data_IF_560646864162
#
_entry.id   IF_560646864162
#
_cell.length_a   1.000
_cell.length_b   1.000
_cell.length_c   1.000
_cell.angle_alpha   90.00
_cell.angle_beta   90.00
_cell.angle_gamma   90.00
#
_symmetry.space_group_name_H-M   'P 1'
#
loop_
_entity.id
_entity.type
_entity.pdbx_description
1 polymer ?
#
# COMPACT_ATOMS: atom_id res chain seq x y z
N UNK A 1 32.59 -8.04 51.31
CA UNK A 1 32.08 -8.90 50.13
C UNK A 1 30.81 -9.01 50.22
N UNK A 2 29.84 -7.60 50.60
CA UNK A 2 28.63 -7.44 50.07
C UNK A 2 27.83 -6.53 49.31
N UNK A 3 28.48 -6.48 48.55
CA UNK A 3 28.00 -4.74 47.75
C UNK A 3 27.65 -5.52 45.81
N UNK A 4 28.07 -6.32 45.41
CA UNK A 4 28.31 -6.84 44.46
C UNK A 4 26.88 -7.85 43.86
N UNK A 5 26.04 -8.02 45.18
CA UNK A 5 25.14 -9.47 44.76
C UNK A 5 23.59 -8.65 44.42
N UNK A 6 23.76 -7.04 44.42
CA UNK A 6 22.59 -6.36 44.20
C UNK A 6 21.99 -5.68 43.37
N UNK A 7 23.24 -5.84 42.26
CA UNK A 7 23.19 -4.92 40.93
C UNK A 7 22.82 -5.88 39.62
N UNK A 8 23.01 -7.46 40.14
CA UNK A 8 22.75 -8.23 39.04
C UNK A 8 21.07 -8.72 38.97
N UNK A 9 20.07 -8.52 40.54
CA UNK A 9 19.26 -8.87 40.33
C UNK A 9 18.05 -7.97 39.74
N UNK A 10 18.51 -6.52 39.44
CA UNK A 10 17.84 -5.37 38.69
C UNK A 10 18.05 -5.34 37.38
N UNK A 11 19.24 -6.00 36.63
CA UNK A 11 19.01 -6.21 35.44
C UNK A 11 18.15 -7.00 34.89
N UNK A 12 17.76 -8.36 35.77
CA UNK A 12 17.20 -9.36 35.24
C UNK A 12 15.38 -9.05 34.93
N UNK A 13 15.16 -7.96 35.72
CA UNK A 13 13.43 -7.38 35.92
C UNK A 13 13.17 -6.89 34.90
N UNK A 14 14.46 -6.38 33.86
CA UNK A 14 14.26 -5.42 33.08
C UNK A 14 13.64 -5.96 31.72
N UNK A 15 14.45 -6.98 31.40
CA UNK A 15 14.53 -7.93 29.92
C UNK A 15 12.81 -8.82 29.86
N UNK A 16 12.38 -8.90 31.63
CA UNK A 16 11.01 -10.34 30.86
C UNK A 16 9.97 -9.53 30.62
N UNK A 17 9.85 -8.04 30.40
CA UNK A 17 8.75 -7.29 30.10
C UNK A 17 8.68 -6.90 28.42
N UNK A 18 9.15 -7.77 27.83
CA UNK A 18 9.04 -7.39 26.57
C UNK A 18 8.78 -8.90 25.47
N UNK A 19 8.51 -9.75 26.24
CA UNK A 19 7.52 -11.01 25.78
C UNK A 19 6.34 -11.08 25.32
N UNK A 20 5.80 -10.27 26.08
CA UNK A 20 4.26 -10.85 26.36
C UNK A 20 3.34 -9.89 25.16
N UNK A 21 3.83 -8.84 24.79
CA UNK A 21 3.05 -8.18 23.81
C UNK A 21 2.82 -8.92 22.09
N UNK A 22 3.13 -10.07 21.94
CA UNK A 22 3.29 -10.53 20.52
C UNK A 22 2.18 -11.41 20.23
N UNK A 23 1.36 -11.70 21.28
CA UNK A 23 0.59 -12.46 21.19
C UNK A 23 -1.54 -12.38 20.99
N UNK A 24 -1.50 -10.65 21.44
CA UNK A 24 -2.39 -9.89 21.22
C UNK A 24 -2.81 -9.66 19.82
N UNK A 25 -1.89 -9.73 19.29
CA UNK A 25 -1.89 -8.76 17.56
C UNK A 25 -2.70 -9.23 17.14
N UNK A 26 -2.59 -10.77 17.06
CA UNK A 26 -3.00 -11.86 16.16
C UNK A 26 -4.75 -11.83 15.74
N UNK A 27 -5.09 -11.33 17.10
CA UNK A 27 -6.77 -11.41 16.77
C UNK A 27 -7.38 -9.74 17.36
N UNK A 28 -6.56 -8.88 16.75
CA UNK A 28 -6.66 -7.19 16.64
C UNK A 28 -7.06 -7.12 15.42
N UNK A 29 -8.54 -6.15 15.10
CA UNK A 29 -9.37 -5.44 13.88
C UNK A 29 -7.73 -4.42 13.83
N UNK A 30 -8.22 -3.93 12.04
CA UNK A 30 -7.23 -3.08 11.81
C UNK A 30 -7.04 -1.79 12.81
N UNK A 31 -8.44 -1.44 13.32
CA UNK A 31 -8.13 -0.26 14.64
C UNK A 31 -7.53 -0.17 15.60
N UNK A 32 -7.67 -1.23 16.03
CA UNK A 32 -6.93 -1.92 17.63
C UNK A 32 -5.11 -2.00 16.87
N UNK A 33 -5.15 -2.44 15.97
CA UNK A 33 -3.60 -2.44 15.27
C UNK A 33 -3.23 -1.32 15.32
N UNK A 34 -3.78 -0.12 14.56
CA UNK A 34 -3.41 1.37 14.32
C UNK A 34 -3.42 2.27 15.67
N UNK A 35 -4.12 1.73 16.68
CA UNK A 35 -3.92 2.04 17.98
C UNK A 35 -2.76 1.79 18.70
N UNK A 36 -2.26 0.70 18.77
CA UNK A 36 -1.49 0.17 19.46
C UNK A 36 0.32 0.18 19.03
N UNK A 37 0.74 0.68 17.70
CA UNK A 37 1.73 1.06 17.26
C UNK A 37 1.83 2.24 17.02
N UNK A 38 3.00 2.64 17.78
CA UNK A 38 3.42 3.94 18.09
C UNK A 38 4.21 4.13 16.82
N UNK A 39 4.77 5.63 16.61
CA UNK A 39 4.73 6.50 15.46
C UNK A 39 6.81 6.04 14.62
N UNK A 40 7.43 5.49 16.02
CA UNK A 40 9.12 4.79 15.06
C UNK A 40 8.82 3.67 14.77
N UNK A 41 7.27 2.39 14.98
CA UNK A 41 7.65 1.35 14.64
C UNK A 41 6.71 1.20 13.04
N UNK A 42 6.00 2.33 12.45
CA UNK A 42 4.92 1.89 11.08
C UNK A 42 6.27 2.44 10.34
N UNK A 43 7.37 2.87 10.10
CA UNK A 43 8.14 2.74 8.70
C UNK A 43 8.81 1.40 8.58
N UNK A 44 9.87 1.09 9.79
CA UNK A 44 10.15 -0.28 10.07
C UNK A 44 9.00 -1.38 9.40
N UNK A 45 7.45 -1.94 10.09
CA UNK A 45 6.54 -2.56 9.80
C UNK A 45 6.19 -2.36 8.50
N UNK A 46 6.26 -1.09 7.83
CA UNK A 46 5.53 -0.92 6.78
C UNK A 46 6.88 -1.45 5.54
N UNK A 47 7.81 -1.05 5.72
CA UNK A 47 9.03 -1.75 5.27
C UNK A 47 9.12 -3.50 5.19
N UNK A 48 8.64 -4.04 6.41
CA UNK A 48 9.25 -5.43 6.55
C UNK A 48 8.08 -6.17 5.96
N UNK A 49 6.63 -5.29 6.23
CA UNK A 49 5.21 -5.92 5.57
C UNK A 49 4.96 -6.01 4.15
N UNK A 50 6.18 -4.84 3.43
CA UNK A 50 5.51 -5.04 1.87
C UNK A 50 6.92 -5.56 1.59
N UNK A 51 7.77 -6.00 2.42
CA UNK A 51 8.63 -7.36 1.37
C UNK A 51 8.23 -8.36 2.26
N UNK A 52 7.13 -8.88 3.10
CA UNK A 52 6.31 -10.07 2.78
C UNK A 52 4.69 -10.06 2.28
N UNK A 53 4.26 -8.67 1.89
CA UNK A 53 3.13 -9.27 1.45
C UNK A 53 3.19 -9.76 -0.50
N UNK A 54 3.24 -11.03 -0.39
CA UNK A 54 3.20 -11.79 -1.40
C UNK A 54 4.83 -12.37 -1.39
N UNK A 55 4.44 -14.02 -2.51
CA UNK A 55 6.35 -13.85 -2.77
C UNK A 55 7.01 -12.92 -3.21
N UNK A 56 7.17 -11.97 -4.01
CA UNK A 56 7.90 -10.80 -4.14
C UNK A 56 7.77 -9.75 -3.71
N UNK A 57 8.65 -9.12 -2.41
CA UNK A 57 8.42 -8.39 -1.35
C UNK A 57 8.91 -6.64 -1.86
N UNK A 58 7.10 -6.20 -2.06
CA UNK A 58 7.26 -4.89 -2.67
C UNK A 58 7.90 -4.19 -2.01
N UNK A 59 8.76 -3.59 -1.04
CA UNK A 59 9.68 -2.76 -0.49
C UNK A 59 9.24 -0.95 -0.50
N UNK A 60 9.17 -0.53 -1.88
CA UNK A 60 8.43 0.30 -2.35
C UNK A 60 7.36 0.77 -1.96
N UNK A 61 6.50 -0.31 -1.68
CA UNK A 61 5.04 -0.10 -1.57
C UNK A 61 4.58 0.03 0.13
N UNK A 62 5.92 -0.97 0.55
CA UNK A 62 5.81 -0.80 2.15
C UNK A 62 5.99 0.50 2.89
N UNK A 63 6.92 0.67 2.19
CA UNK A 63 7.83 2.25 2.44
C UNK A 63 6.60 3.12 2.08
N UNK A 64 5.47 3.05 1.33
CA UNK A 64 4.57 4.25 1.09
C UNK A 64 3.40 4.12 2.01
N UNK A 65 3.29 2.85 2.21
CA UNK A 65 2.30 2.92 3.20
C UNK A 65 2.50 3.29 4.53
N UNK A 66 3.86 2.37 5.19
CA UNK A 66 4.28 2.18 6.15
C UNK A 66 4.41 3.79 7.06
N UNK A 67 4.33 4.36 6.76
CA UNK A 67 4.37 6.10 7.32
C UNK A 67 3.64 6.64 8.43
N UNK A 68 3.10 5.59 9.33
CA UNK A 68 2.00 5.41 10.50
C UNK A 68 2.06 6.16 11.29
N UNK A 69 0.24 6.70 11.57
CA UNK A 69 0.34 8.08 12.46
C UNK A 69 -0.15 7.41 13.67
N UNK A 70 0.70 6.99 15.08
CA UNK A 70 0.47 6.24 15.82
C UNK A 70 -0.33 7.25 17.07
N UNK A 71 -1.50 6.49 17.53
CA UNK A 71 -2.39 6.67 19.44
C UNK A 71 -4.11 7.01 18.55
N UNK A 72 -4.68 7.39 18.97
CA UNK A 72 -5.99 7.18 18.92
C UNK A 72 -6.15 8.16 17.25
N UNK A 73 -5.53 8.80 16.82
CA UNK A 73 -5.39 9.48 15.57
C UNK A 73 -5.32 8.05 14.93
N UNK A 74 -4.52 7.04 15.29
CA UNK A 74 -4.65 6.12 14.02
C UNK A 74 -5.86 4.99 13.80
N UNK A 75 -6.70 4.83 14.92
CA UNK A 75 -7.55 4.51 15.03
C UNK A 75 -8.80 5.12 13.86
N UNK A 76 -9.34 6.66 14.00
CA UNK A 76 -9.60 7.23 12.78
C UNK A 76 -9.29 6.90 11.65
N UNK A 77 -8.40 7.21 11.77
CA UNK A 77 -7.57 6.92 9.94
C UNK A 77 -7.72 5.65 9.75
N UNK A 78 -7.82 4.69 10.42
CA UNK A 78 -8.07 3.28 9.91
C UNK A 78 -9.41 3.02 9.88
N UNK A 79 -10.13 3.69 10.58
CA UNK A 79 -11.89 3.06 9.89
C UNK A 79 -12.06 3.87 8.75
N UNK A 80 -11.64 4.84 8.52
CA UNK A 80 -12.08 6.01 7.64
C UNK A 80 -11.49 4.87 5.88
N UNK A 81 -9.97 4.27 6.11
CA UNK A 81 -9.15 3.66 5.42
C UNK A 81 -9.90 2.00 5.04
N UNK A 82 -10.78 1.34 6.06
CA UNK A 82 -11.30 0.47 6.20
C UNK A 82 -12.51 0.54 5.22
N UNK A 83 -13.27 1.49 5.74
CA UNK A 83 -14.37 2.09 5.13
C UNK A 83 -13.91 1.82 3.25
N UNK A 84 -12.88 2.70 2.80
CA UNK A 84 -12.67 2.97 1.34
C UNK A 84 -12.07 1.77 0.89
N UNK A 85 -11.47 1.39 1.61
CA UNK A 85 -11.05 -0.60 1.12
C UNK A 85 -12.13 -0.87 0.67
N UNK A 86 -13.61 -1.07 1.66
CA UNK A 86 -14.97 -2.15 0.98
C UNK A 86 -15.15 -1.27 -0.17
N UNK A 87 -15.37 0.23 -0.12
CA UNK A 87 -16.23 0.84 -1.34
C UNK A 87 -14.97 0.70 -2.50
N UNK A 88 -13.74 0.36 -2.48
CA UNK A 88 -13.33 -0.14 -4.02
C UNK A 88 -13.50 -1.15 -3.78
N UNK A 89 -13.46 -1.74 -2.97
CA UNK A 89 -13.87 -3.52 -3.84
C UNK A 89 -14.99 -3.81 -4.22
N UNK A 90 -16.43 -3.09 -4.03
CA UNK A 90 -17.42 -3.02 -4.17
C UNK A 90 -17.41 -2.41 -5.59
N UNK A 91 -16.47 -0.97 -6.00
CA UNK A 91 -17.09 -0.55 -7.44
C UNK A 91 -15.92 -1.52 -8.13
N UNK A 92 -15.20 -1.79 -8.04
CA UNK A 92 -14.61 -2.91 -8.97
C UNK A 92 -14.36 -4.70 -8.09
N UNK A 93 -14.71 -5.24 -8.31
CA UNK A 93 -14.96 -6.73 -7.96
C UNK A 93 -13.89 -7.52 -8.54
N UNK A 94 -12.99 -7.72 -8.55
CA UNK A 94 -11.91 -8.20 -9.17
C UNK A 94 -10.26 -8.02 -8.99
N UNK A 95 -10.37 -6.44 -8.49
CA UNK A 95 -9.66 -6.11 -7.45
C UNK A 95 -9.21 -6.90 -6.57
N UNK A 96 -7.37 -6.88 -6.18
CA UNK A 96 -7.02 -7.51 -5.06
C UNK A 96 -6.96 -5.82 -4.59
N UNK A 97 -7.92 -5.93 -3.11
CA UNK A 97 -7.72 -4.74 -1.71
C UNK A 97 -7.19 -5.06 -0.85
N UNK A 98 -6.19 -5.19 -0.49
CA UNK A 98 -5.39 -5.46 0.92
C UNK A 98 -5.17 -3.92 1.84
N UNK A 99 -5.20 -4.23 3.34
CA UNK A 99 -5.16 -3.26 4.23
C UNK A 99 -3.74 -4.12 4.87
N UNK A 100 -2.69 -2.64 4.48
CA UNK A 100 -1.64 -2.68 4.80
C UNK A 100 -1.31 -1.17 5.96
N UNK A 101 -1.36 -2.08 7.23
CA UNK A 101 -1.21 -0.47 8.62
C UNK A 101 -2.57 0.31 8.08
N UNK A 102 -1.87 1.82 7.99
CA UNK A 102 -2.86 2.56 7.74
C UNK A 102 -3.48 2.98 6.45
N UNK A 103 -2.80 2.44 6.11
CA UNK A 103 -3.14 2.88 3.97
C UNK A 103 -3.80 1.17 3.30
N UNK A 104 -3.73 1.76 2.51
CA UNK A 104 -4.40 0.49 1.22
C UNK A 104 -3.50 0.23 -0.04
N UNK A 105 -3.36 -1.30 -0.19
CA UNK A 105 -2.84 -1.54 -1.45
C UNK A 105 -3.82 -2.18 -2.24
N UNK A 106 -4.00 -1.22 -3.20
CA UNK A 106 -4.81 -1.99 -4.61
C UNK A 106 -4.05 -2.15 -5.92
N UNK A 107 -4.42 -3.60 -5.76
CA UNK A 107 -3.30 -4.09 -7.10
C UNK A 107 -4.50 -4.26 -8.94
N UNK A 108 -4.36 -3.82 -9.24
CA UNK A 108 -5.06 -4.00 -10.56
C UNK A 108 -4.39 -4.99 -11.74
N UNK A 109 -4.24 -5.67 -11.39
CA UNK A 109 -4.29 -6.67 -12.54
C UNK A 109 -4.36 -6.14 -14.66
N UNK A 110 -4.33 -7.03 -15.29
CA UNK A 110 -4.17 -6.98 -16.76
C UNK A 110 -5.62 -7.16 -17.04
N UNK A 111 -6.79 -8.34 -16.08
CA UNK A 111 -8.06 -7.81 -16.68
C UNK A 111 -8.84 -6.66 -15.94
N UNK A 112 -8.13 -5.74 -15.23
CA UNK A 112 -8.74 -5.08 -14.31
C UNK A 112 -7.74 -3.45 -15.25
N UNK A 113 -6.70 -3.60 -15.37
CA UNK A 113 -5.99 -2.37 -16.37
C UNK A 113 -5.64 -2.95 -17.58
N UNK A 114 -5.78 -2.94 -18.58
CA UNK A 114 -5.07 -3.49 -19.95
C UNK A 114 -4.59 -2.38 -20.56
N UNK A 115 -3.13 -2.78 -20.91
CA UNK A 115 -2.40 -2.29 -22.08
C UNK A 115 -2.38 -2.97 -23.21
N UNK A 116 -2.28 -2.27 -24.15
CA UNK A 116 -2.06 -3.23 -25.55
C UNK A 116 -0.89 -3.21 -25.66
N UNK A 117 -0.26 -4.70 -26.51
CA UNK A 117 1.34 -4.66 -26.11
C UNK A 117 2.11 -3.21 -26.84
N UNK A 118 3.42 -3.72 -25.96
CA UNK A 118 4.52 -2.44 -26.33
C UNK A 118 3.57 -0.99 -25.99
N UNK A 119 2.45 -0.88 -25.65
CA UNK A 119 2.29 0.69 -25.48
C UNK A 119 1.59 0.63 -24.04
N UNK A 120 1.06 2.07 -23.43
CA UNK A 120 1.18 2.47 -22.61
C UNK A 120 -0.28 3.13 -22.38
N UNK A 121 -1.07 3.72 -23.36
CA UNK A 121 -2.32 3.59 -23.44
C UNK A 121 -3.50 3.03 -22.99
N UNK A 122 -3.79 3.84 -22.71
CA UNK A 122 -5.45 2.94 -21.77
C UNK A 122 -6.36 2.52 -22.62
N UNK A 123 -6.35 0.62 -22.74
CA UNK A 123 -7.77 0.34 -23.46
C UNK A 123 -9.10 1.09 -22.95
N UNK A 124 -10.61 0.88 -23.71
CA UNK A 124 -11.81 1.57 -23.07
C UNK A 124 -11.70 0.81 -22.19
N UNK A 125 -11.36 -0.50 -22.07
CA UNK A 125 -11.94 -1.33 -20.87
C UNK A 125 -11.52 -0.95 -19.47
N UNK A 126 -10.32 -0.76 -19.85
CA UNK A 126 -9.36 -0.16 -18.24
C UNK A 126 -9.92 1.26 -18.45
N UNK A 127 -10.15 2.21 -19.45
CA UNK A 127 -10.98 3.45 -18.56
C UNK A 127 -12.13 3.11 -17.68
N UNK A 128 -12.95 2.21 -18.52
CA UNK A 128 -14.24 1.85 -17.70
C UNK A 128 -14.34 1.61 -16.57
N UNK A 129 -12.88 0.51 -15.91
CA UNK A 129 -12.50 0.03 -14.82
C UNK A 129 -12.18 1.26 -13.93
N UNK A 130 -11.72 2.25 -14.57
CA UNK A 130 -11.34 3.13 -13.96
C UNK A 130 -11.94 3.93 -13.58
N UNK A 131 -13.22 4.19 -14.21
CA UNK A 131 -14.31 5.37 -13.79
C UNK A 131 -15.05 4.52 -12.64
N UNK A 132 -15.16 3.69 -12.40
CA UNK A 132 -15.45 2.92 -11.01
C UNK A 132 -15.08 3.52 -10.15
N UNK A 133 -13.50 3.43 -9.92
CA UNK A 133 -13.42 3.98 -8.69
C UNK A 133 -12.86 5.91 -8.16
N UNK A 134 -13.61 6.22 -9.32
CA UNK A 134 -13.43 8.05 -9.49
C UNK A 134 -14.17 8.30 -8.39
N UNK A 135 -15.57 7.94 -8.45
CA UNK A 135 -16.48 8.64 -7.35
C UNK A 135 -15.88 7.99 -5.64
N UNK A 136 -15.36 6.76 -5.53
CA UNK A 136 -14.62 6.85 -3.98
C UNK A 136 -13.31 7.46 -3.90
N UNK A 137 -12.64 7.70 -4.92
CA UNK A 137 -11.17 8.58 -5.00
C UNK A 137 -11.51 10.39 -4.23
N UNK A 138 -13.25 10.19 -5.12
CA UNK A 138 -13.48 12.26 -5.31
C UNK A 138 -13.73 12.24 -3.97
N UNK A 139 -14.76 11.13 -2.75
CA UNK A 139 -15.13 11.32 -1.60
C UNK A 139 -14.14 11.39 -0.46
N UNK A 140 -12.83 10.43 -0.80
CA UNK A 140 -11.78 9.86 -0.26
C UNK A 140 -10.84 11.20 -0.47
N UNK A 141 -11.16 12.68 -0.45
CA UNK A 141 -10.39 13.42 -1.31
C UNK A 141 -9.10 14.04 0.11
N UNK A 142 -8.88 13.48 0.70
CA UNK A 142 -7.61 13.53 1.70
C UNK A 142 -6.84 12.50 2.08
N UNK A 143 -6.62 11.38 0.93
CA UNK A 143 -5.65 10.25 0.58
C UNK A 143 -4.74 10.91 -0.42
N UNK A 144 -3.78 10.56 -0.10
CA UNK A 144 -2.74 10.36 -1.51
C UNK A 144 -2.71 9.06 -1.88
N UNK A 145 -2.24 8.84 -3.48
CA UNK A 145 -2.67 7.54 -4.02
C UNK A 145 -1.02 7.77 -4.92
N UNK A 146 -0.25 6.42 -4.58
CA UNK A 146 0.66 6.85 -5.19
C UNK A 146 0.44 5.34 -5.80
N UNK A 147 1.21 5.17 -7.49
CA UNK A 147 0.94 4.00 -8.99
C UNK A 147 1.85 3.83 -9.13
N UNK A 148 2.24 2.36 -8.99
CA UNK A 148 3.14 1.71 -9.43
C UNK A 148 2.79 1.18 -10.21
N UNK A 149 3.91 1.23 -11.81
CA UNK A 149 3.62 0.09 -12.97
C UNK A 149 4.56 -0.98 -12.85
N UNK A 150 4.41 -2.06 -13.21
CA UNK A 150 5.17 -2.93 -13.54
C UNK A 150 5.07 -3.96 -14.76
N UNK A 151 5.84 -4.09 -15.06
CA UNK A 151 5.95 -5.52 -16.59
C UNK A 151 5.87 -6.99 -16.17
N UNK A 152 5.84 -7.97 -17.06
CA UNK A 152 6.66 -9.23 -16.93
C UNK A 152 8.08 -8.73 -17.36
N UNK A 153 8.60 -10.04 -17.29
CA UNK A 153 9.91 -10.12 -17.49
C UNK A 153 10.49 -10.31 -19.54
N UNK A 154 9.32 -10.45 -20.44
CA UNK A 154 9.59 -10.03 -21.92
C UNK A 154 10.35 -8.42 -22.06
N UNK A 155 11.73 -9.30 -22.94
CA UNK A 155 11.88 -7.92 -23.40
C UNK A 155 13.51 -7.50 -22.68
N UNK A 156 13.64 -6.62 -22.77
CA UNK A 156 14.69 -5.77 -22.39
C UNK A 156 14.72 -5.33 -21.03
N UNK A 157 15.33 -5.30 -19.62
CA UNK A 157 15.06 -4.62 -18.63
C UNK A 157 14.50 -3.06 -18.72
N UNK A 158 15.76 -2.21 -19.02
CA UNK A 158 15.62 -0.54 -19.21
C UNK A 158 14.26 0.05 -20.11
N UNK A 159 13.92 -1.19 -21.49
CA UNK A 159 12.66 -0.81 -21.98
C UNK A 159 11.31 -1.17 -21.00
N UNK A 160 11.29 -2.03 -19.50
CA UNK A 160 10.51 -2.88 -18.97
C UNK A 160 9.98 -1.68 -17.82
N UNK A 161 11.30 -1.27 -17.85
CA UNK A 161 11.15 0.41 -16.55
C UNK A 161 10.67 1.53 -16.90
N UNK A 162 10.74 2.16 -18.33
CA UNK A 162 10.43 3.32 -18.91
C UNK A 162 8.87 2.62 -19.37
N UNK A 163 9.11 1.59 -19.48
CA UNK A 163 7.21 1.21 -20.18
C UNK A 163 6.45 1.28 -19.10
N UNK A 164 6.63 0.60 -17.52
CA UNK A 164 5.89 0.81 -16.53
C UNK A 164 5.67 2.03 -15.91
N UNK A 165 6.93 3.06 -16.23
CA UNK A 165 6.56 4.36 -15.85
C UNK A 165 5.95 5.14 -16.40
N UNK A 166 5.93 4.77 -18.00
CA UNK A 166 4.75 5.31 -18.78
C UNK A 166 3.31 4.97 -18.47
N UNK A 167 3.12 3.94 -17.94
CA UNK A 167 1.82 3.19 -18.04
C UNK A 167 1.40 3.90 -16.37
N UNK A 168 2.05 3.84 -15.24
CA UNK A 168 1.33 4.20 -14.24
C UNK A 168 0.99 5.72 -14.73
N UNK A 169 2.11 6.53 -15.43
CA UNK A 169 1.81 7.81 -15.97
C UNK A 169 0.29 8.03 -16.63
N UNK A 170 0.21 7.72 -17.35
CA UNK A 170 -0.96 7.25 -18.27
C UNK A 170 -2.66 7.07 -16.99
N UNK A 171 -2.55 6.25 -15.72
CA UNK A 171 -3.07 6.03 -15.22
C UNK A 171 -3.33 7.42 -14.65
N UNK A 172 -2.34 8.11 -14.02
CA UNK A 172 -2.53 9.65 -13.26
C UNK A 172 -3.26 10.43 -14.55
N UNK A 173 -2.98 10.36 -15.35
CA UNK A 173 -3.19 11.37 -16.16
C UNK A 173 -4.61 11.13 -16.64
N UNK A 174 -5.24 9.91 -16.79
CA UNK A 174 -6.27 9.80 -16.72
C UNK A 174 -7.27 10.55 -15.47
N UNK A 175 -6.67 9.94 -14.55
CA UNK A 175 -7.42 9.90 -13.01
C UNK A 175 -7.97 12.01 -12.97
N UNK A 176 -6.64 12.59 -13.39
CA UNK A 176 -6.63 13.82 -12.83
C UNK A 176 -7.54 14.33 -13.92
N UNK A 177 -7.92 13.79 -15.65
CA UNK A 177 -8.64 14.29 -16.64
C UNK A 177 -10.07 14.46 -16.49
N UNK A 178 -10.15 13.41 -15.05
CA UNK A 178 -11.69 13.28 -14.28
C UNK A 178 -11.67 14.12 -13.78
N UNK A 179 -11.31 15.20 -13.06
CA UNK A 179 -11.06 16.15 -11.63
C UNK A 179 -10.44 15.61 -10.76
N UNK A 180 -9.98 14.99 -10.93
CA UNK A 180 -8.94 14.03 -9.36
C UNK A 180 -7.57 15.26 -9.31
N UNK A 181 -7.47 15.93 -7.99
CA UNK A 181 -6.37 17.24 -7.91
C UNK A 181 -5.08 15.74 -7.85
N UNK A 182 -4.22 16.57 -9.29
CA UNK A 182 -2.55 16.15 -9.23
C UNK A 182 -1.95 16.13 -8.19
N UNK A 183 -2.19 16.94 -6.76
CA UNK A 183 -0.83 16.98 -5.89
C UNK A 183 -1.20 15.52 -4.91
N UNK A 184 -2.23 14.70 -5.13
CA UNK A 184 -2.96 13.57 -4.78
C UNK A 184 -1.76 12.36 -4.96
N UNK A 185 -1.04 12.75 -6.40
CA UNK A 185 -0.77 11.12 -7.54
C UNK A 185 1.03 11.49 -7.05
N UNK A 186 1.69 10.29 -7.44
CA UNK A 186 3.11 10.00 -7.66
C UNK A 186 2.71 8.68 -8.31
N UNK A 187 4.32 8.51 -9.36
CA UNK A 187 4.24 7.30 -10.11
C UNK A 187 5.16 6.99 -10.10
N UNK A 188 5.83 5.40 -10.30
CA UNK A 188 7.17 5.01 -10.21
C UNK A 188 6.54 3.90 -11.30
N UNK A 189 7.93 3.72 -12.06
CA UNK A 189 8.03 2.44 -12.76
C UNK A 189 9.10 1.16 -12.02
N UNK A 190 8.65 0.20 -12.25
CA UNK A 190 9.63 -1.08 -11.08
C UNK A 190 9.85 -2.11 -12.29
N UNK A 191 9.58 -1.95 -13.44
CA UNK A 191 9.65 -2.79 -14.87
C UNK A 191 9.11 -4.08 -14.37
N UNK A 192 10.37 -4.94 -14.77
CA UNK A 192 10.57 -6.53 -14.69
C UNK A 192 10.52 -6.87 -12.97
N UNK A 193 10.90 -5.91 -11.89
CA UNK A 193 10.96 -5.92 -10.62
C UNK A 193 9.75 -6.81 -9.46
N UNK A 194 10.15 -7.35 -8.64
CA UNK A 194 8.76 -7.94 -7.87
C UNK A 194 7.76 -8.35 -8.37
N UNK A 195 8.20 -9.74 -9.11
CA UNK A 195 7.05 -10.28 -9.80
C UNK A 195 6.23 -11.11 -9.00
N UNK A 196 4.95 -10.61 -9.34
CA UNK A 196 3.71 -11.61 -7.96
C UNK A 196 3.39 -13.38 -8.15
N UNK A 197 3.90 -13.49 -9.95
CA UNK A 197 3.86 -14.72 -10.36
C UNK A 197 5.06 -15.25 -10.95
N UNK A 198 4.91 -16.83 -11.06
CA UNK A 198 6.14 -17.07 -12.19
C UNK A 198 5.99 -16.38 -13.70
N UNK A 199 6.81 -16.36 -14.22
CA UNK A 199 6.88 -15.62 -15.76
C UNK A 199 7.78 -16.12 -16.71
N UNK A 200 7.07 -17.96 -16.51
CA UNK A 200 7.33 -18.57 -17.58
C UNK A 200 5.68 -19.32 -17.57
N UNK A 201 4.79 -18.81 -17.34
CA UNK A 201 3.74 -18.98 -18.34
C UNK A 201 2.99 -18.06 -18.76
N UNK A 202 2.01 -17.74 -19.22
CA UNK A 202 1.39 -16.64 -20.03
C UNK A 202 0.27 -16.14 -18.81
N UNK A 203 -0.21 -17.23 -18.33
CA UNK A 203 -1.12 -16.54 -16.95
C UNK A 203 -0.26 -16.10 -15.62
N UNK A 204 0.62 -16.03 -15.51
CA UNK A 204 1.53 -15.95 -14.92
C UNK A 204 2.34 -14.40 -15.13
N UNK A 205 2.99 -14.35 -16.31
CA UNK A 205 3.22 -13.34 -17.17
C UNK A 205 1.86 -11.74 -16.90
N UNK A 206 0.98 -12.23 -17.74
CA UNK A 206 -0.54 -11.16 -17.09
C UNK A 206 -0.70 -11.09 -15.90
N UNK A 207 -0.49 -11.91 -15.08
CA UNK A 207 -0.67 -11.18 -12.94
C UNK A 207 0.46 -10.05 -13.19
N UNK A 208 2.13 -10.49 -13.37
CA UNK A 208 3.11 -9.64 -13.57
C UNK A 208 2.89 -7.88 -14.11
N UNK A 209 2.26 -8.15 -15.43
CA UNK A 209 1.45 -6.92 -16.17
C UNK A 209 0.38 -6.30 -15.39
N UNK A 210 1.06 -5.71 -14.52
CA UNK A 210 0.03 -5.30 -13.17
C UNK A 210 0.57 -3.54 -12.97
N UNK A 211 -0.59 -2.74 -12.15
CA UNK A 211 -0.60 -1.72 -11.74
C UNK A 211 -1.60 -1.34 -10.34
N UNK A 212 -0.04 -1.54 -9.46
CA UNK A 212 -0.90 -0.93 -7.80
C UNK A 212 -0.85 0.54 -7.14
N UNK A 213 -1.77 0.30 -6.34
CA UNK A 213 -1.89 2.01 -5.75
C UNK A 213 -1.33 1.39 -4.34
N UNK A 214 -0.77 2.80 -3.61
CA UNK A 214 -0.72 2.89 -2.61
C UNK A 214 -1.20 3.94 -1.92
N UNK A 215 -2.54 3.74 -1.29
CA UNK A 215 -3.47 4.70 -0.69
C UNK A 215 -3.24 5.22 0.45
N UNK A 216 -2.74 6.30 0.90
CA UNK A 216 -2.45 6.73 2.47
C UNK A 216 -3.11 7.83 2.71
N UNK A 217 -3.27 8.07 4.32
CA UNK A 217 -3.84 9.58 4.71
C UNK A 217 -2.73 10.61 4.35
N UNK A 218 -3.21 11.47 3.72
CA UNK A 218 -2.81 12.91 3.34
C UNK A 218 -2.39 14.03 4.93
N UNK A 219 -1.81 14.93 5.08
CA UNK A 219 -1.57 15.89 6.20
C UNK A 219 -3.14 16.33 6.38
N UNK A 220 -4.13 16.25 5.76
CA UNK A 220 -5.38 16.57 6.06
C UNK A 220 -5.46 15.85 6.88
N UNK A 221 -6.00 14.79 6.87
CA UNK A 221 -6.40 13.48 7.55
C UNK A 221 -5.85 13.12 8.67
N UNK A 222 -4.63 13.76 8.60
CA UNK A 222 -3.68 13.13 9.77
C UNK A 222 -4.08 14.89 10.57
N UNK A 223 -3.95 15.81 10.28
CA UNK A 223 -3.90 16.84 11.15
C UNK A 223 -5.89 16.65 11.89
N UNK A 224 -6.93 16.28 10.88
CA UNK A 224 -8.40 16.04 11.41
C UNK A 224 -8.44 15.02 12.65
N UNK A 225 -7.81 13.77 11.94
CA UNK A 225 -7.83 12.87 13.34
C UNK A 225 -7.13 13.01 14.78
N UNK A 226 -5.70 13.97 14.41
CA UNK A 226 -5.48 14.55 15.87
C UNK A 226 -6.31 15.44 16.51
N UNK A 227 -7.16 15.90 15.79
CA UNK A 227 -8.14 16.58 16.74
C UNK A 227 -8.88 15.73 17.25
N UNK A 228 -9.55 15.04 16.82
CA UNK A 228 -10.66 13.89 17.05
C UNK A 228 -11.82 14.23 16.05
N UNK A 229 -11.43 14.47 14.90
CA UNK A 229 -12.61 14.95 13.84
C UNK A 229 -11.91 13.20 12.49
#
# INVERSE_FOLDING_TARGET
MKKITILSLTALFLFSSFFTACNSVKNANNTQKGAGIGIAAGALIGGILGNNLGKGGNAALGAAIGAAVGGGAGALIGNKMDKQAREINQALPGAEVERVGEGIHLTLNENAVRFDLNKSSLTPQAKANLDKLIPVFKEYGDTNIEIFGYTDSSGKTEYNLTLSEKRAESVKMYLIGKGLAASRFKTSGFGIADPIAPNDTPEGMAKNRRVEFAITANAKMIQDAKNGQ
#
